data_IF_194928630369
#
_entry.id   IF_194928630369
#
_cell.length_a   1.000
_cell.length_b   1.000
_cell.length_c   1.000
_cell.angle_alpha   90.00
_cell.angle_beta   90.00
_cell.angle_gamma   90.00
#
_symmetry.space_group_name_H-M   'P 1'
#
loop_
_entity.id
_entity.type
_entity.pdbx_description
1 polymer ?
#
# COMPACT_ATOMS: atom_id res chain seq x y z
N UNK A 1 -15.12 -11.04 -3.00
CA UNK A 1 -14.48 -11.33 -3.98
C UNK A 1 -15.61 -10.90 -5.19
N UNK A 2 -16.80 -10.68 -4.94
CA UNK A 2 -17.41 -10.13 -6.27
C UNK A 2 -17.48 -9.65 -7.14
N UNK A 3 -17.22 -7.79 -6.48
CA UNK A 3 -16.56 -6.79 -7.16
C UNK A 3 -15.32 -6.84 -7.56
N UNK A 4 -14.44 -7.43 -7.49
CA UNK A 4 -13.20 -7.44 -8.52
C UNK A 4 -13.43 -8.44 -9.48
N UNK A 5 -14.21 -9.55 -9.33
CA UNK A 5 -14.56 -9.98 -10.54
C UNK A 5 -15.21 -9.31 -11.80
N UNK A 6 -16.39 -7.93 -11.12
CA UNK A 6 -16.64 -7.66 -12.39
C UNK A 6 -16.47 -6.38 -12.50
N UNK A 7 -15.24 -5.84 -11.73
CA UNK A 7 -14.32 -4.65 -12.10
C UNK A 7 -13.28 -5.16 -13.31
N UNK A 8 -12.75 -6.48 -13.30
CA UNK A 8 -11.94 -7.29 -14.19
C UNK A 8 -12.86 -7.75 -15.62
N UNK A 9 -14.27 -7.79 -15.52
CA UNK A 9 -15.13 -8.45 -16.75
C UNK A 9 -15.97 -7.21 -17.20
N UNK A 10 -15.63 -6.15 -17.06
CA UNK A 10 -16.93 -5.03 -17.15
C UNK A 10 -16.57 -4.44 -18.22
N UNK A 11 -15.27 -5.17 -19.30
CA UNK A 11 -15.01 -4.42 -20.69
C UNK A 11 -15.74 -5.61 -21.34
N UNK A 12 -16.07 -6.70 -20.77
CA UNK A 12 -16.49 -8.14 -21.88
C UNK A 12 -18.05 -7.73 -22.31
N UNK A 13 -18.25 -7.56 -20.83
CA UNK A 13 -19.75 -7.54 -20.38
C UNK A 13 -20.24 -6.40 -20.14
N UNK A 14 -21.55 -5.83 -20.23
CA UNK A 14 -22.12 -4.83 -19.54
C UNK A 14 -22.51 -4.78 -18.18
N UNK A 15 -22.14 -3.89 -16.84
CA UNK A 15 -21.71 -4.11 -15.51
C UNK A 15 -23.16 -4.45 -15.13
N UNK A 16 -24.06 -3.96 -15.72
CA UNK A 16 -25.82 -4.22 -15.28
C UNK A 16 -26.19 -5.86 -15.05
N UNK A 17 -25.57 -6.52 -16.27
CA UNK A 17 -25.32 -7.69 -16.52
C UNK A 17 -25.22 -8.44 -15.35
N UNK A 18 -23.48 -8.41 -15.04
CA UNK A 18 -22.67 -8.88 -13.97
C UNK A 18 -23.17 -8.49 -12.64
N UNK A 19 -23.77 -7.44 -12.52
CA UNK A 19 -24.62 -6.91 -11.37
C UNK A 19 -25.55 -8.49 -10.77
N UNK A 20 -26.20 -8.36 -12.14
CA UNK A 20 -27.25 -9.04 -11.82
C UNK A 20 -27.42 -10.39 -11.92
N UNK A 21 -26.29 -11.02 -12.61
CA UNK A 21 -25.85 -12.42 -12.16
C UNK A 21 -25.06 -12.73 -11.19
N UNK A 22 -24.32 -11.71 -10.60
CA UNK A 22 -23.34 -12.43 -8.71
C UNK A 22 -24.40 -11.80 -8.15
N UNK A 23 -25.62 -11.32 -8.49
CA UNK A 23 -26.82 -10.94 -7.03
C UNK A 23 -25.90 -9.69 -6.03
N UNK A 24 -25.30 -8.96 -6.67
CA UNK A 24 -24.69 -7.24 -6.40
C UNK A 24 -25.70 -6.30 -6.62
N UNK A 25 -25.53 -5.39 -5.75
CA UNK A 25 -26.28 -4.19 -6.08
C UNK A 25 -25.47 -3.20 -6.89
N UNK A 26 -25.87 -2.82 -8.08
CA UNK A 26 -25.38 -1.81 -8.60
C UNK A 26 -24.53 -0.88 -8.28
N UNK A 27 -25.57 0.15 -7.42
CA UNK A 27 -24.81 1.04 -6.19
C UNK A 27 -24.22 0.70 -5.33
N UNK A 28 -23.52 -0.62 -4.69
CA UNK A 28 -22.90 -1.30 -4.02
C UNK A 28 -21.52 -1.40 -5.03
N UNK A 29 -21.65 -1.56 -6.47
CA UNK A 29 -20.45 -2.06 -6.87
C UNK A 29 -19.83 -0.55 -7.08
N UNK A 30 -20.79 -0.07 -7.57
CA UNK A 30 -20.21 1.66 -7.55
C UNK A 30 -19.81 2.18 -6.78
N UNK A 31 -20.44 1.46 -5.62
CA UNK A 31 -20.13 2.33 -4.08
C UNK A 31 -18.56 1.81 -3.87
N UNK A 32 -18.05 0.22 -3.92
CA UNK A 32 -17.09 -0.34 -4.23
C UNK A 32 -16.26 0.29 -5.13
N UNK A 33 -16.17 0.87 -6.01
CA UNK A 33 -15.29 1.57 -6.63
C UNK A 33 -14.66 2.45 -6.08
N UNK A 34 -15.57 3.78 -6.02
CA UNK A 34 -16.13 4.78 -6.03
C UNK A 34 -15.64 5.14 -3.75
N UNK A 35 -15.69 3.90 -2.74
CA UNK A 35 -14.98 3.49 -1.76
C UNK A 35 -13.54 4.40 -1.59
N UNK A 36 -13.93 5.47 -0.94
CA UNK A 36 -12.02 6.07 -0.69
C UNK A 36 -11.44 5.24 -0.48
N UNK A 37 -10.23 4.70 -1.14
CA UNK A 37 -8.73 5.24 -0.66
C UNK A 37 -8.52 6.41 -0.02
N UNK A 38 -9.32 7.25 0.32
CA UNK A 38 -9.49 8.77 0.38
C UNK A 38 -8.57 9.32 1.60
N UNK A 39 -8.09 8.81 2.23
CA UNK A 39 -7.61 9.19 3.63
C UNK A 39 -6.23 8.46 4.36
N UNK A 40 -6.48 7.33 4.48
CA UNK A 40 -5.48 6.05 4.28
C UNK A 40 -4.70 5.89 3.31
N UNK A 41 -4.93 6.00 2.46
CA UNK A 41 -3.95 5.40 1.06
C UNK A 41 -3.47 6.99 0.84
N UNK A 42 -3.57 8.17 0.94
CA UNK A 42 -3.11 9.69 1.01
C UNK A 42 -2.11 9.85 2.30
N UNK A 43 -2.09 9.42 3.46
CA UNK A 43 -1.44 9.33 4.52
C UNK A 43 -0.54 7.99 3.97
N UNK A 44 -1.03 7.09 3.69
CA UNK A 44 -0.09 5.52 3.47
C UNK A 44 1.27 6.47 2.09
N UNK A 45 1.11 6.98 1.20
CA UNK A 45 1.43 7.46 0.12
C UNK A 45 2.72 8.81 0.98
N UNK A 46 2.37 9.29 1.81
CA UNK A 46 3.13 10.74 2.33
C UNK A 46 3.73 9.72 2.98
N UNK A 47 3.69 8.66 3.91
CA UNK A 47 4.53 7.58 5.17
C UNK A 47 5.13 6.98 4.27
N UNK A 48 5.02 6.35 3.04
CA UNK A 48 5.88 5.61 1.64
C UNK A 48 6.86 6.97 1.14
N UNK A 49 6.51 7.88 0.92
CA UNK A 49 7.67 8.80 0.42
C UNK A 49 9.08 9.06 1.89
N UNK A 50 8.05 8.97 3.16
CA UNK A 50 9.16 9.19 3.99
C UNK A 50 10.39 8.37 4.52
N UNK A 51 9.47 7.12 4.43
CA UNK A 51 9.87 5.26 4.59
C UNK A 51 10.99 5.40 3.30
N UNK A 52 11.05 5.99 2.31
CA UNK A 52 11.66 5.74 1.33
C UNK A 52 12.68 6.41 1.14
N UNK A 53 12.83 7.95 1.93
CA UNK A 53 13.77 8.72 2.04
C UNK A 53 14.44 8.27 3.30
N UNK A 54 14.43 7.95 4.30
CA UNK A 54 14.53 6.88 5.02
C UNK A 54 15.66 5.85 4.52
N UNK A 55 15.36 5.35 3.76
CA UNK A 55 15.75 3.82 3.53
C UNK A 55 16.34 4.46 2.29
N UNK A 56 16.50 5.13 1.45
CA UNK A 56 17.87 5.52 0.68
C UNK A 56 19.03 6.33 1.24
N UNK A 57 18.76 6.91 2.69
CA UNK A 57 19.69 7.64 2.93
C UNK A 57 20.64 6.80 4.08
N UNK A 58 19.97 5.77 4.63
CA UNK A 58 20.72 4.18 5.00
C UNK A 58 21.18 3.05 4.22
N UNK A 59 21.53 4.02 2.74
CA UNK A 59 22.18 2.99 1.62
C UNK A 59 21.14 1.44 1.64
N UNK A 60 20.38 1.62 1.91
CA UNK A 60 19.25 0.56 2.05
C UNK A 60 19.26 -0.47 2.71
N UNK A 61 20.51 -0.35 3.84
CA UNK A 61 20.90 -0.95 5.23
C UNK A 61 19.57 -1.04 6.50
N UNK A 62 18.80 -0.24 6.16
CA UNK A 62 17.46 -0.09 7.00
C UNK A 62 16.56 -0.85 7.15
N UNK A 63 16.30 -1.81 8.31
CA UNK A 63 15.06 -1.97 8.31
C UNK A 63 13.41 -1.40 8.52
N UNK A 64 12.36 -2.05 8.80
CA UNK A 64 11.39 -1.55 9.89
C UNK A 64 11.65 -0.94 10.83
N UNK A 65 12.60 -1.45 11.55
CA UNK A 65 12.55 -0.91 12.92
C UNK A 65 13.59 0.45 12.99
N UNK A 66 14.37 0.64 12.12
CA UNK A 66 14.85 1.70 12.15
C UNK A 66 14.38 2.96 11.53
N UNK A 67 13.98 2.69 10.22
CA UNK A 67 13.21 3.36 9.05
C UNK A 67 12.11 4.33 10.10
N UNK A 68 11.24 3.03 10.95
CA UNK A 68 9.79 3.71 11.91
C UNK A 68 10.70 4.50 13.10
N UNK A 69 11.91 4.78 13.20
CA UNK A 69 12.25 5.33 14.41
C UNK A 69 12.46 6.61 13.32
N UNK A 70 13.04 6.83 12.54
CA UNK A 70 13.49 8.03 11.27
C UNK A 70 11.62 8.49 11.37
N UNK A 71 11.13 8.03 10.42
CA UNK A 71 10.19 8.47 10.07
C UNK A 71 9.08 9.19 11.69
N UNK A 72 9.68 8.32 12.59
CA UNK A 72 8.85 9.42 14.21
C UNK A 72 9.58 10.56 14.17
N UNK A 73 11.32 10.58 14.24
CA UNK A 73 12.09 11.84 14.38
C UNK A 73 11.26 13.20 13.00
N UNK A 74 11.30 12.12 11.86
CA UNK A 74 10.39 13.31 11.13
C UNK A 74 8.96 13.85 11.77
N UNK A 75 8.37 14.09 12.73
CA UNK A 75 7.19 14.10 13.44
C UNK A 75 5.51 13.33 12.63
N UNK A 76 6.09 12.03 11.89
CA UNK A 76 5.33 11.35 11.52
C UNK A 76 4.85 9.94 12.50
N UNK A 77 3.46 10.31 13.22
CA UNK A 77 3.07 9.32 13.78
C UNK A 77 2.56 8.14 12.77
N UNK A 78 3.38 6.90 13.36
CA UNK A 78 2.44 5.77 13.09
C UNK A 78 3.15 4.57 13.70
N UNK A 79 2.30 3.39 13.82
CA UNK A 79 2.37 2.38 13.85
C UNK A 79 3.82 1.63 13.20
N UNK A 80 4.57 0.51 13.71
CA UNK A 80 5.57 -0.24 13.36
C UNK A 80 4.68 -1.01 12.29
N UNK A 81 3.81 -1.98 12.53
CA UNK A 81 3.25 -2.91 12.00
C UNK A 81 2.81 -1.85 10.64
N UNK A 82 2.56 -0.92 10.42
CA UNK A 82 1.90 -0.09 9.06
C UNK A 82 3.02 0.21 8.63
N UNK A 83 4.94 0.51 9.10
CA UNK A 83 6.08 0.88 8.36
C UNK A 83 6.13 -0.44 7.48
N UNK A 84 5.97 -2.28 8.13
CA UNK A 84 6.78 -3.36 8.13
C UNK A 84 5.72 -3.50 6.57
N UNK A 85 4.49 -3.16 6.34
CA UNK A 85 3.11 -3.52 5.87
C UNK A 85 3.71 -2.67 4.66
N UNK A 86 3.82 -1.70 4.75
CA UNK A 86 4.31 -0.08 3.85
C UNK A 86 5.73 -0.85 3.41
N UNK A 87 6.99 -1.15 3.55
CA UNK A 87 8.12 -1.47 3.49
C UNK A 87 7.65 -2.96 2.52
N UNK A 88 6.87 -4.09 2.87
CA UNK A 88 6.46 -5.19 2.32
C UNK A 88 6.08 -4.79 1.09
N UNK A 89 4.90 -4.10 1.03
CA UNK A 89 3.93 -3.75 -0.40
C UNK A 89 5.24 -2.99 -1.62
N UNK A 90 6.14 -1.89 -1.21
CA UNK A 90 6.59 -1.24 -1.52
C UNK A 90 7.95 -1.84 -1.84
N UNK A 91 8.59 -3.32 -1.91
CA UNK A 91 9.19 -4.12 -2.14
C UNK A 91 10.57 -3.56 -1.31
N UNK A 92 10.55 -2.53 -0.09
CA UNK A 92 11.56 -2.14 0.17
C UNK A 92 12.61 -3.00 1.74
N UNK A 93 13.08 -3.91 1.17
CA UNK A 93 13.76 -4.73 1.57
C UNK A 93 14.91 -4.33 2.05
N UNK A 94 15.93 -4.66 3.23
CA UNK A 94 17.13 -3.70 3.97
C UNK A 94 18.42 -4.93 3.62
N UNK A 95 19.00 -4.79 2.97
CA UNK A 95 20.43 -5.12 1.87
C UNK A 95 21.16 -5.57 3.16
N UNK A 96 21.93 -6.97 3.92
CA UNK A 96 22.84 -7.22 4.39
C UNK A 96 23.84 -6.38 4.25
N UNK A 97 24.53 -5.80 5.03
CA UNK A 97 25.50 -4.79 4.86
C UNK A 97 27.17 -5.87 4.26
N UNK A 98 27.41 -5.08 3.15
CA UNK A 98 28.18 -5.92 2.26
C UNK A 98 30.19 -5.82 3.31
N UNK A 99 30.39 -6.96 3.60
CA UNK A 99 31.70 -7.27 4.94
C UNK A 99 32.93 -6.38 3.43
N UNK A 100 33.38 -5.15 3.78
CA UNK A 100 34.58 -5.38 2.86
C UNK A 100 35.56 -6.54 3.42
N UNK A 101 36.35 -6.76 2.17
CA UNK A 101 36.83 -7.50 2.13
C UNK A 101 38.27 -6.55 3.02
N UNK A 102 38.66 -7.93 3.86
CA UNK A 102 40.13 -6.94 4.77
C UNK A 102 41.00 -7.05 4.01
#
# INVERSE_FOLDING_TARGET
MRFAFIAKHRHIWPVSWLCDVLEVSRSGFHASLNRPTGAHEIQDAKLVTAIETSFKASDRTYGARRVWRDVLEDGLACGLHRIERLMRINALRARPRRKRPA
#
